data_IF_547956034654
#
_entry.id   IF_547956034654
#
_cell.length_a   1.000
_cell.length_b   1.000
_cell.length_c   1.000
_cell.angle_alpha   90.00
_cell.angle_beta   90.00
_cell.angle_gamma   90.00
#
_symmetry.space_group_name_H-M   'P 1'
#
loop_
_entity.id
_entity.type
_entity.pdbx_description
1 polymer ?
#
# COMPACT_ATOMS: atom_id res chain seq x y z
N UNK A 1 10.41 -6.75 -5.35
CA UNK A 1 9.04 -7.57 -4.28
C UNK A 1 9.07 -6.45 -3.14
N UNK A 2 7.69 -6.52 -2.74
CA UNK A 2 7.24 -5.24 -1.61
C UNK A 2 7.98 -5.61 0.11
N UNK A 3 7.42 -6.98 0.01
CA UNK A 3 8.22 -7.69 1.65
C UNK A 3 8.88 -8.76 1.21
N UNK A 4 9.91 -8.76 2.39
CA UNK A 4 10.73 -9.29 2.10
C UNK A 4 10.68 -10.59 2.84
N UNK A 5 9.94 -10.84 3.89
CA UNK A 5 9.10 -11.76 4.58
C UNK A 5 7.32 -11.14 4.70
N UNK A 6 7.12 -12.75 4.33
CA UNK A 6 5.22 -12.48 3.85
C UNK A 6 4.59 -13.27 5.15
N UNK A 7 3.96 -12.35 5.58
CA UNK A 7 3.15 -12.65 7.34
C UNK A 7 1.97 -13.38 7.12
N UNK A 8 1.91 -14.36 7.66
CA UNK A 8 1.49 -15.27 8.01
C UNK A 8 -0.53 -15.21 7.61
N UNK A 9 -0.97 -16.02 7.23
CA UNK A 9 -2.56 -15.37 6.81
C UNK A 9 -3.43 -15.57 8.14
N UNK A 10 -2.62 -16.48 9.30
CA UNK A 10 -3.06 -16.43 10.70
C UNK A 10 -2.98 -15.52 11.61
N UNK A 11 -1.48 -14.38 11.15
CA UNK A 11 -1.35 -13.72 11.72
C UNK A 11 -2.71 -12.63 11.64
N UNK A 12 -2.81 -12.11 10.13
CA UNK A 12 -3.68 -10.97 9.29
C UNK A 12 -5.23 -11.55 10.29
N UNK A 13 -5.16 -12.75 10.36
CA UNK A 13 -6.56 -12.57 11.09
C UNK A 13 -6.68 -12.60 12.80
N UNK A 14 -5.81 -12.90 13.53
CA UNK A 14 -4.95 -12.61 14.85
C UNK A 14 -5.44 -10.99 15.31
N UNK A 15 -5.02 -10.28 14.01
CA UNK A 15 -4.70 -8.44 14.35
C UNK A 15 -6.56 -7.97 13.85
N UNK A 16 -7.42 -9.23 13.18
CA UNK A 16 -8.49 -8.79 13.12
C UNK A 16 -9.38 -8.75 14.22
N UNK A 17 -8.55 -9.33 15.09
CA UNK A 17 -9.34 -9.39 16.48
C UNK A 17 -11.00 -10.44 16.25
N UNK A 18 -10.80 -11.62 15.88
CA UNK A 18 -12.08 -12.66 14.98
C UNK A 18 -13.06 -12.00 14.45
N UNK A 19 -12.81 -11.31 13.50
CA UNK A 19 -14.07 -10.40 12.94
C UNK A 19 -13.49 -10.83 11.31
N UNK A 20 -12.77 -11.71 11.32
CA UNK A 20 -12.43 -12.74 10.04
C UNK A 20 -11.78 -14.05 10.27
N UNK A 21 -12.59 -14.93 9.32
CA UNK A 21 -11.89 -16.47 9.87
C UNK A 21 -11.20 -16.36 8.22
N UNK A 22 -9.84 -17.40 8.80
CA UNK A 22 -8.73 -17.62 7.14
C UNK A 22 -9.70 -17.82 6.13
N UNK A 23 -10.26 -18.74 6.05
CA UNK A 23 -11.40 -19.00 4.52
C UNK A 23 -11.97 -18.08 4.26
N UNK A 24 -12.36 -16.75 4.80
CA UNK A 24 -12.66 -15.85 3.87
C UNK A 24 -11.89 -14.87 4.27
N UNK A 25 -10.71 -14.71 4.49
CA UNK A 25 -9.42 -14.00 3.76
C UNK A 25 -8.73 -14.75 2.44
N UNK A 26 -9.06 -15.59 2.38
CA UNK A 26 -8.85 -16.50 1.52
C UNK A 26 -9.55 -16.73 -0.25
N UNK A 27 -10.98 -16.40 0.61
CA UNK A 27 -12.04 -15.91 -0.60
C UNK A 27 -11.94 -14.53 -1.03
N UNK A 28 -11.55 -13.50 -0.39
CA UNK A 28 -11.60 -12.08 -0.68
C UNK A 28 -10.21 -11.59 -1.39
N UNK A 29 -9.09 -12.96 -1.15
CA UNK A 29 -8.19 -12.65 -1.90
C UNK A 29 -8.59 -13.23 -3.03
N UNK A 30 -8.77 -14.15 -3.20
CA UNK A 30 -9.44 -14.60 -4.93
C UNK A 30 -10.30 -13.53 -5.74
N UNK A 31 -11.21 -12.93 -4.85
CA UNK A 31 -11.94 -12.06 -5.63
C UNK A 31 -11.32 -11.10 -5.87
N UNK A 32 -10.49 -10.35 -4.96
CA UNK A 32 -9.46 -9.33 -5.74
C UNK A 32 -8.73 -9.29 -6.67
N UNK A 33 -8.19 -10.45 -6.60
CA UNK A 33 -7.04 -10.94 -7.93
C UNK A 33 -8.00 -11.00 -8.88
N UNK A 34 -8.65 -11.70 -8.99
CA UNK A 34 -9.89 -11.87 -10.10
C UNK A 34 -10.21 -10.71 -10.91
N UNK A 35 -10.70 -9.61 -10.13
CA UNK A 35 -11.28 -8.07 -10.32
C UNK A 35 -9.76 -7.23 -11.10
N UNK A 36 -9.04 -7.79 -10.45
CA UNK A 36 -7.61 -6.82 -10.88
C UNK A 36 -7.06 -7.49 -12.10
N UNK A 37 -7.75 -8.53 -13.16
CA UNK A 37 -7.04 -9.54 -14.04
C UNK A 37 -5.16 -9.87 -13.54
N UNK A 38 -4.94 -10.33 -12.28
CA UNK A 38 -4.31 -10.55 -11.75
C UNK A 38 -3.01 -9.70 -11.78
N UNK A 39 -3.26 -8.21 -12.38
CA UNK A 39 -2.36 -7.19 -12.50
C UNK A 39 -2.37 -6.39 -11.57
N UNK A 40 -0.78 -6.57 -10.57
CA UNK A 40 -0.54 -6.22 -9.30
C UNK A 40 0.31 -4.97 -9.19
N UNK A 41 0.84 -5.22 -10.55
CA UNK A 41 1.93 -4.03 -11.13
C UNK A 41 1.17 -2.33 -10.70
N UNK A 42 1.45 -1.77 -9.74
CA UNK A 42 1.50 -0.02 -9.97
C UNK A 42 2.26 0.61 -9.36
N UNK A 43 2.78 1.57 -10.19
CA UNK A 43 4.08 2.58 -9.47
C UNK A 43 3.36 3.43 -8.08
N UNK A 44 4.01 2.75 -7.13
CA UNK A 44 3.40 3.25 -6.04
C UNK A 44 4.05 5.15 -5.61
N UNK A 45 2.96 5.27 -5.39
CA UNK A 45 3.29 7.20 -5.26
C UNK A 45 4.75 7.37 -4.46
N UNK A 46 5.36 6.66 -3.41
CA UNK A 46 6.62 6.58 -2.80
C UNK A 46 7.36 6.68 -3.87
N UNK A 47 7.53 5.68 -5.00
CA UNK A 47 8.65 5.70 -6.05
C UNK A 47 8.75 6.74 -6.58
N UNK A 48 7.38 7.09 -7.13
CA UNK A 48 7.62 8.81 -8.05
C UNK A 48 8.04 9.60 -6.88
N UNK A 49 7.77 9.92 -5.75
CA UNK A 49 8.10 10.79 -4.51
C UNK A 49 9.87 10.57 -4.78
N UNK A 50 10.58 9.18 -4.28
CA UNK A 50 11.79 9.24 -5.01
C UNK A 50 12.50 9.82 -5.93
N UNK A 51 11.74 9.44 -7.39
CA UNK A 51 12.23 9.70 -8.11
C UNK A 51 12.64 11.53 -8.41
N UNK A 52 11.13 11.70 -8.14
CA UNK A 52 11.22 13.35 -7.98
C UNK A 52 11.89 14.62 -7.00
N UNK A 53 12.83 13.41 -5.98
CA UNK A 53 13.39 14.06 -4.90
C UNK A 53 14.94 14.16 -5.32
N UNK A 54 15.24 13.14 -6.19
CA UNK A 54 16.62 12.44 -6.54
C UNK A 54 16.66 13.77 -8.15
N UNK A 55 15.70 13.85 -8.47
CA UNK A 55 15.61 14.79 -9.88
C UNK A 55 16.09 16.23 -9.41
N UNK A 56 15.18 16.38 -7.98
CA UNK A 56 15.16 17.77 -7.45
C UNK A 56 16.30 18.24 -6.70
N UNK A 57 17.54 16.94 -6.11
CA UNK A 57 18.52 17.27 -5.26
C UNK A 57 17.77 17.71 -3.81
N UNK A 58 16.59 17.04 -3.41
CA UNK A 58 16.34 17.25 -2.52
C UNK A 58 16.87 16.59 -1.30
N UNK A 59 16.94 17.22 0.14
CA UNK A 59 17.19 17.18 1.26
C UNK A 59 16.32 15.66 2.04
N UNK A 60 16.74 15.29 3.22
CA UNK A 60 16.58 13.92 3.62
C UNK A 60 15.39 14.86 4.04
N UNK A 61 15.19 15.70 5.02
CA UNK A 61 14.10 16.21 5.76
C UNK A 61 13.26 16.74 5.14
N UNK A 62 13.29 17.52 3.33
CA UNK A 62 12.27 17.40 2.81
C UNK A 62 11.69 16.00 2.06
N UNK A 63 12.08 15.19 2.04
CA UNK A 63 11.95 13.64 2.06
C UNK A 63 10.56 13.31 2.97
N UNK A 64 11.03 13.19 4.39
CA UNK A 64 10.58 12.87 5.44
C UNK A 64 9.36 13.56 5.27
N UNK A 65 9.16 15.17 5.16
CA UNK A 65 7.94 15.66 5.23
C UNK A 65 7.23 15.22 4.42
N UNK A 66 6.98 15.30 2.95
CA UNK A 66 6.68 15.07 1.87
C UNK A 66 6.45 13.04 2.37
N UNK A 67 7.30 12.49 2.45
CA UNK A 67 6.43 11.10 2.69
C UNK A 67 5.29 11.41 3.95
N UNK A 68 5.66 11.89 4.89
CA UNK A 68 4.25 12.21 5.83
C UNK A 68 3.18 12.51 5.36
N UNK A 69 3.67 13.60 4.58
CA UNK A 69 1.77 14.67 3.87
C UNK A 69 1.44 13.38 2.83
N UNK A 70 2.39 12.52 2.40
CA UNK A 70 1.65 11.83 0.85
C UNK A 70 0.94 10.41 1.81
N UNK A 71 1.80 10.16 3.13
CA UNK A 71 0.39 8.61 4.15
C UNK A 71 -0.74 9.57 4.80
N UNK A 72 -0.46 10.78 4.94
CA UNK A 72 -1.63 11.65 5.39
C UNK A 72 -2.87 11.33 4.45
N UNK A 73 -2.47 11.64 3.31
CA UNK A 73 -3.40 12.46 1.39
C UNK A 73 -4.14 10.66 1.82
N UNK A 74 -3.61 9.40 1.94
CA UNK A 74 -4.18 7.84 1.65
C UNK A 74 -5.20 7.99 2.37
N UNK A 75 -5.83 8.92 3.53
CA UNK A 75 -6.85 9.10 4.72
C UNK A 75 -8.01 9.77 4.04
N UNK A 76 -7.51 10.62 2.89
CA UNK A 76 -8.40 11.63 2.42
C UNK A 76 -8.95 10.60 1.48
N UNK A 77 -10.47 10.62 1.28
CA UNK A 77 -10.67 9.68 0.08
C UNK A 77 -11.37 10.30 -1.17
N UNK A 78 -11.33 12.39 -1.00
CA UNK A 78 -11.13 12.97 -1.82
C UNK A 78 -9.50 12.55 -2.56
N UNK A 79 -8.44 12.40 -1.48
CA UNK A 79 -7.01 12.39 -2.53
C UNK A 79 -6.73 11.23 -3.16
N UNK A 80 -7.77 9.72 -2.53
CA UNK A 80 -7.31 8.64 -3.13
C UNK A 80 -8.15 8.74 -4.91
N UNK A 81 -8.59 9.81 -5.32
CA UNK A 81 -9.29 9.90 -6.94
C UNK A 81 -8.01 10.61 -7.49
N UNK A 82 -6.64 10.62 -7.18
CA UNK A 82 -5.77 11.18 -8.31
C UNK A 82 -5.91 10.31 -9.29
N UNK A 83 -6.07 11.49 -10.71
CA UNK A 83 -6.44 11.18 -12.27
C UNK A 83 -5.78 12.14 -12.40
#
# INVERSE_FOLDING_TARGET
MEECVLPESASLCLLGAGSFSRAELLRAERRILSRLDFRLHHPGPLLCLGLLAALAGSSRQVMLLATYFLELSLLEAEAAGWQ
#
